data_IF_348320134300
#
_entry.id   IF_348320134300
#
_cell.length_a   1.000
_cell.length_b   1.000
_cell.length_c   1.000
_cell.angle_alpha   90.00
_cell.angle_beta   90.00
_cell.angle_gamma   90.00
#
_symmetry.space_group_name_H-M   'P 1'
#
loop_
_entity.id
_entity.type
_entity.pdbx_description
1 polymer ?
#
# COMPACT_ATOMS: atom_id res chain seq x y z
N UNK A 1 25.48 19.27 20.57
CA UNK A 1 24.75 19.29 20.37
C UNK A 1 24.71 18.81 18.57
N UNK A 2 24.68 17.60 18.57
CA UNK A 2 24.41 16.46 17.10
C UNK A 2 22.91 16.92 16.96
N UNK A 3 22.40 17.48 15.93
CA UNK A 3 21.69 17.59 14.92
C UNK A 3 21.99 16.31 14.05
N UNK A 4 20.97 14.78 14.61
CA UNK A 4 20.75 14.07 13.45
C UNK A 4 19.73 13.76 12.23
N UNK A 5 20.23 14.54 11.30
CA UNK A 5 19.42 14.63 10.09
C UNK A 5 19.53 13.52 9.61
N UNK A 6 19.03 12.46 10.56
CA UNK A 6 18.69 11.65 9.60
C UNK A 6 17.27 11.58 8.71
N UNK A 7 17.20 12.01 7.64
CA UNK A 7 15.97 12.08 6.75
C UNK A 7 15.58 10.54 6.37
N UNK A 8 15.49 9.47 7.20
CA UNK A 8 15.14 7.97 7.31
C UNK A 8 14.55 7.90 5.84
N UNK A 9 14.82 7.00 5.29
CA UNK A 9 14.57 6.84 3.48
C UNK A 9 13.05 5.71 3.98
N UNK A 10 12.18 6.10 3.61
CA UNK A 10 11.17 5.29 3.71
C UNK A 10 11.38 3.80 3.17
N UNK A 11 10.49 2.90 3.94
CA UNK A 11 9.98 1.59 3.39
C UNK A 11 9.15 1.54 2.25
N UNK A 12 9.65 1.09 0.88
CA UNK A 12 8.74 1.08 -0.11
C UNK A 12 8.66 -0.21 -0.31
N UNK A 13 6.79 -0.40 -0.68
CA UNK A 13 6.08 -1.89 -1.25
C UNK A 13 5.43 -1.35 -2.25
N UNK A 14 5.48 -2.86 -2.97
CA UNK A 14 4.47 -3.41 -4.20
C UNK A 14 3.84 -3.90 -3.70
N UNK A 15 2.35 -3.66 -3.90
CA UNK A 15 0.57 -4.26 -3.80
C UNK A 15 0.04 -4.21 -5.12
N UNK A 16 -0.09 -5.60 -4.81
CA UNK A 16 -0.63 -6.10 -5.99
C UNK A 16 -2.38 -6.09 -5.00
N UNK A 17 -3.38 -5.72 -6.13
CA UNK A 17 -4.65 -5.42 -5.54
C UNK A 17 -5.30 -6.76 -6.17
N UNK A 18 -5.88 -7.95 -5.23
CA UNK A 18 -6.43 -9.30 -5.36
C UNK A 18 -7.87 -8.90 -5.93
N UNK A 19 -8.68 -9.84 -5.39
CA UNK A 19 -10.19 -9.93 -6.10
C UNK A 19 -11.00 -8.43 -5.01
N UNK A 20 -11.60 -8.24 -5.98
CA UNK A 20 -12.46 -6.85 -5.28
C UNK A 20 -13.49 -5.86 -6.38
N UNK A 21 -14.61 -5.68 -6.28
CA UNK A 21 -15.35 -4.68 -6.64
C UNK A 21 -15.34 -3.59 -6.84
N UNK A 22 -14.48 -3.02 -6.13
CA UNK A 22 -13.74 -1.60 -6.11
C UNK A 22 -13.41 -1.26 -7.45
N UNK A 23 -13.24 0.17 -8.05
CA UNK A 23 -12.35 0.43 -8.29
C UNK A 23 -10.74 1.06 -7.82
N UNK A 24 -9.76 1.25 -8.85
CA UNK A 24 -8.61 1.52 -8.22
C UNK A 24 -8.58 3.15 -7.79
N UNK A 25 -9.70 3.71 -8.31
CA UNK A 25 -9.45 4.94 -7.51
C UNK A 25 -10.05 4.91 -6.29
N UNK A 26 -10.93 4.33 -5.88
CA UNK A 26 -11.37 3.77 -4.78
C UNK A 26 -10.41 3.37 -3.69
N UNK A 27 -9.85 2.53 -4.12
CA UNK A 27 -8.66 1.66 -3.37
C UNK A 27 -7.77 2.70 -3.13
N UNK A 28 -7.18 3.55 -3.99
CA UNK A 28 -6.02 4.26 -3.48
C UNK A 28 -6.65 5.49 -2.70
N UNK A 29 -7.93 5.88 -2.82
CA UNK A 29 -8.32 6.89 -2.12
C UNK A 29 -8.48 6.61 -0.31
N UNK A 30 -8.77 5.24 -0.51
CA UNK A 30 -8.74 4.31 0.95
C UNK A 30 -7.14 4.33 1.79
N UNK A 31 -6.70 3.87 0.38
CA UNK A 31 -5.29 3.56 1.09
C UNK A 31 -4.11 5.07 2.10
N UNK A 32 -5.01 6.48 1.06
CA UNK A 32 -4.49 7.66 1.45
C UNK A 32 -5.18 8.28 2.84
N UNK A 33 -6.34 7.42 2.85
CA UNK A 33 -6.89 8.10 4.23
C UNK A 33 -6.53 7.00 5.77
N UNK A 34 -5.56 6.88 5.23
CA UNK A 34 -4.94 5.63 6.54
C UNK A 34 -4.00 6.46 7.20
N UNK A 35 -3.39 7.24 6.44
CA UNK A 35 -2.23 8.66 7.04
C UNK A 35 -0.95 6.99 7.16
N UNK A 36 -0.58 7.87 8.59
CA UNK A 36 0.69 7.17 9.30
C UNK A 36 0.14 5.87 9.49
N UNK A 37 1.17 4.67 9.34
CA UNK A 37 2.22 4.79 8.99
C UNK A 37 2.66 4.84 7.06
N UNK A 38 1.66 4.64 6.46
CA UNK A 38 1.38 4.91 4.77
C UNK A 38 1.43 6.31 4.61
N UNK A 39 2.33 6.52 4.29
CA UNK A 39 2.67 8.15 4.20
C UNK A 39 2.20 8.81 2.32
N UNK A 40 2.80 7.55 1.74
CA UNK A 40 2.51 7.88 0.11
C UNK A 40 1.96 6.99 -0.35
N UNK A 41 1.07 7.16 -1.42
CA UNK A 41 0.41 6.22 -2.40
C UNK A 41 0.45 6.50 -3.79
N UNK A 42 0.82 5.87 -4.93
CA UNK A 42 1.35 5.79 -5.83
C UNK A 42 0.68 4.71 -6.96
N UNK A 43 -0.14 4.86 -7.85
CA UNK A 43 -0.79 3.80 -8.72
C UNK A 43 0.54 3.70 -9.59
N UNK A 44 1.24 2.51 -9.82
CA UNK A 44 2.09 2.00 -10.39
C UNK A 44 1.74 1.62 -12.06
N UNK A 45 0.60 0.53 -11.57
CA UNK A 45 -0.13 -0.22 -12.96
C UNK A 45 -1.94 0.12 -12.67
N UNK A 46 -2.50 0.36 -13.82
CA UNK A 46 -4.24 -0.24 -13.58
C UNK A 46 -4.53 -1.18 -13.97
N UNK A 47 -5.24 -2.15 -13.22
CA UNK A 47 -6.10 -3.45 -13.89
C UNK A 47 -6.57 -3.39 -15.25
N UNK A 48 -6.78 -3.97 -15.95
CA UNK A 48 -7.53 -4.14 -17.41
C UNK A 48 -8.91 -3.89 -17.23
N UNK A 49 -9.80 -4.46 -16.08
CA UNK A 49 -10.70 -4.68 -16.11
C UNK A 49 -11.28 -3.34 -15.60
N UNK A 50 -12.84 -3.38 -14.96
CA UNK A 50 -13.90 -2.17 -14.60
C UNK A 50 -13.40 -2.21 -13.01
N UNK A 51 -12.58 -3.35 -12.01
CA UNK A 51 -12.50 -3.30 -11.20
C UNK A 51 -10.49 -2.81 -10.85
N UNK A 52 -10.66 -2.52 -9.59
CA UNK A 52 -8.78 -3.01 -9.47
C UNK A 52 -8.31 -4.01 -9.26
N UNK A 53 -8.34 -5.35 -9.13
CA UNK A 53 -8.18 -6.00 -9.67
C UNK A 53 -7.13 -6.24 -10.45
N UNK A 54 -6.00 -6.95 -10.35
CA UNK A 54 -4.54 -6.54 -10.82
C UNK A 54 -3.83 -5.39 -11.31
N UNK A 55 -4.32 -4.34 -10.18
CA UNK A 55 -3.95 -3.61 -9.92
C UNK A 55 -2.52 -3.03 -9.25
N UNK A 56 -1.81 -2.32 -9.59
CA UNK A 56 -0.28 -2.63 -9.16
C UNK A 56 -0.48 -1.37 -8.18
N UNK A 57 -0.05 -0.85 -6.91
CA UNK A 57 0.03 0.11 -5.98
C UNK A 57 1.62 0.35 -5.45
N UNK A 58 1.93 1.64 -5.45
CA UNK A 58 3.24 1.54 -4.61
C UNK A 58 3.10 2.41 -3.41
N UNK A 59 3.81 1.88 -2.19
CA UNK A 59 3.29 2.19 -0.64
C UNK A 59 4.82 3.11 -0.17
N UNK A 60 4.26 3.78 -0.44
CA UNK A 60 5.94 4.44 0.76
C UNK A 60 5.25 4.56 2.29
N UNK A 61 5.85 3.80 3.47
CA UNK A 61 5.88 3.79 4.47
C UNK A 61 6.99 4.40 5.31
N UNK A 62 6.38 4.50 6.59
CA UNK A 62 7.65 4.61 7.84
C UNK A 62 8.68 3.42 8.01
N UNK A 63 9.31 3.13 7.70
CA UNK A 63 11.04 2.43 7.89
C UNK A 63 10.17 1.26 8.90
N UNK A 64 10.63 0.31 9.24
CA UNK A 64 10.47 -0.94 10.45
C UNK A 64 9.39 -1.09 11.15
N UNK A 65 8.18 -0.20 10.28
CA UNK A 65 7.13 -0.32 11.05
C UNK A 65 6.40 -2.08 10.75
N UNK A 66 6.50 -2.07 9.35
CA UNK A 66 6.03 -3.21 8.56
C UNK A 66 6.92 -4.30 8.09
N UNK A 67 6.63 -5.43 7.87
CA UNK A 67 7.07 -6.51 7.04
C UNK A 67 5.99 -6.04 5.86
N UNK A 68 6.42 -7.32 4.76
CA UNK A 68 5.77 -7.70 3.47
C UNK A 68 4.35 -8.39 4.55
N UNK A 69 4.59 -9.35 5.32
CA UNK A 69 3.29 -10.34 5.63
C UNK A 69 2.40 -9.47 6.52
N UNK A 70 3.46 -8.60 7.96
CA UNK A 70 2.48 -7.34 8.50
C UNK A 70 1.60 -6.77 7.66
N UNK A 71 2.24 -5.82 6.51
CA UNK A 71 1.57 -5.35 5.40
C UNK A 71 0.13 -5.60 4.98
N UNK A 72 1.00 -6.90 4.69
CA UNK A 72 -0.57 -7.68 3.43
C UNK A 72 -1.70 -7.91 4.48
N UNK A 73 -0.72 -7.87 5.66
CA UNK A 73 -2.56 -8.46 6.63
C UNK A 73 -3.16 -6.79 6.99
N UNK A 74 -2.41 -6.31 7.70
CA UNK A 74 -3.09 -4.47 7.54
C UNK A 74 -3.89 -4.38 6.87
N UNK A 75 -3.02 -4.36 5.14
CA UNK A 75 -4.21 -4.26 4.41
C UNK A 75 -5.84 -4.86 4.31
N UNK A 76 -5.13 -6.13 4.16
CA UNK A 76 -6.55 -6.90 4.22
C UNK A 76 -7.69 -6.30 5.70
N UNK A 77 -6.97 -6.73 6.59
CA UNK A 77 -8.26 -6.63 7.83
C UNK A 77 -8.75 -4.92 7.18
N UNK A 78 -8.30 -4.05 6.80
CA UNK A 78 -8.61 -2.23 7.01
C UNK A 78 -9.38 -2.70 5.69
N UNK A 79 -9.40 -3.02 4.98
CA UNK A 79 -10.33 -3.45 3.72
C UNK A 79 -11.31 -4.29 3.41
N UNK A 80 -11.03 -5.37 4.46
CA UNK A 80 -11.99 -6.02 5.09
C UNK A 80 -13.12 -6.76 3.67
N UNK A 81 -14.33 -6.92 3.36
CA UNK A 81 -14.68 -7.14 2.44
C UNK A 81 -15.01 -6.79 1.15
N UNK A 82 -14.04 -5.84 0.98
CA UNK A 82 -14.40 -4.75 0.30
C UNK A 82 -12.95 -4.81 -1.03
N UNK A 83 -11.86 -5.35 -0.64
CA UNK A 83 -10.75 -5.82 -1.73
C UNK A 83 -10.03 -6.59 -0.53
N UNK A 84 -9.74 -7.42 -1.92
CA UNK A 84 -8.33 -8.19 -1.20
C UNK A 84 -6.65 -7.34 -1.74
N UNK A 85 -5.97 -7.41 -0.99
CA UNK A 85 -4.24 -7.85 -1.32
C UNK A 85 -3.82 -9.23 -1.88
N UNK A 86 -3.08 -9.56 -2.85
CA UNK A 86 -3.01 -10.67 -3.25
C UNK A 86 -1.17 -10.48 -2.91
N UNK A 87 -0.83 -9.67 -3.27
CA UNK A 87 0.74 -9.76 -3.69
C UNK A 87 1.70 -8.24 -2.43
N UNK A 88 2.25 -8.61 -1.69
CA UNK A 88 2.92 -7.57 -1.24
C UNK A 88 4.74 -7.80 -1.29
N UNK A 89 5.19 -7.25 -1.68
CA UNK A 89 6.81 -7.24 -1.98
C UNK A 89 7.47 -5.89 -1.78
N UNK A 90 8.50 -6.44 -0.66
CA UNK A 90 9.45 -4.74 -0.53
C UNK A 90 10.50 -4.25 -1.75
N UNK A 91 10.36 -3.44 -1.65
CA UNK A 91 11.15 -3.05 -3.32
C UNK A 91 12.89 -2.13 -2.65
N UNK A 92 12.58 -1.62 -1.38
CA UNK A 92 13.28 -0.45 -0.51
C UNK A 92 12.86 -0.31 0.54
#
# INVERSE_FOLDING_TARGET
>A
MIILNTTQKLDQYRVEVGDTERSTEEIIRDLKSYGEPIIHVTLGKKGAGATAAGSIITLDVTPGVFDEDGLIKKLNETGGCMYQIAVVSKIS
#
